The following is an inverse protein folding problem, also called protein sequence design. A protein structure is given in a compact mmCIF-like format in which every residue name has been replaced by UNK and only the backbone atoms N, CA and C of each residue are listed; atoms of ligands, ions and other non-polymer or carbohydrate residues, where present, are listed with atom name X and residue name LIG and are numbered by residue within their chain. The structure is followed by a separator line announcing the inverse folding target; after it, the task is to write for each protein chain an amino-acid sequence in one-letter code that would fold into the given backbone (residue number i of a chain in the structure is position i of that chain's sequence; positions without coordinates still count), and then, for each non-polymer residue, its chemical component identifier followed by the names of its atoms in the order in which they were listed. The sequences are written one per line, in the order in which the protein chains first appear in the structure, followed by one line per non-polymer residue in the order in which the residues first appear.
data_IF_242952113473
#
_entry.id   IF_242952113473
#
_cell.length_a   1.000
_cell.length_b   1.000
_cell.length_c   1.000
_cell.angle_alpha   90.00
_cell.angle_beta   90.00
_cell.angle_gamma   90.00
#
_symmetry.space_group_name_H-M   'P 1'
#
loop_
_entity.id
_entity.type
_entity.pdbx_description
1 polymer ?
#
# COMPACT_ATOMS: atom_id res chain seq x y z
N UNK A 1 0.19 -18.59 0.09
CA UNK A 1 0.67 -17.91 -1.15
C UNK A 1 2.37 -18.98 -1.19
N UNK A 2 2.58 -19.10 -2.16
CA UNK A 2 3.82 -19.63 -2.56
C UNK A 2 5.06 -18.54 -2.00
N UNK A 3 6.63 -18.91 -1.45
CA UNK A 3 7.38 -18.75 -1.31
C UNK A 3 8.10 -17.76 -1.85
N UNK A 4 8.08 -17.99 -3.61
CA UNK A 4 8.70 -17.12 -3.98
C UNK A 4 7.41 -15.59 -4.85
N UNK A 5 6.32 -15.42 -4.30
CA UNK A 5 5.37 -14.65 -3.80
C UNK A 5 5.57 -13.97 -3.11
N UNK A 6 6.02 -14.25 -1.71
CA UNK A 6 6.15 -14.04 -0.65
C UNK A 6 6.99 -12.85 -0.69
N UNK A 7 8.69 -13.42 -1.15
CA UNK A 7 9.46 -12.71 -1.68
C UNK A 7 9.52 -11.47 -2.45
N UNK A 8 8.53 -11.75 -3.10
CA UNK A 8 8.52 -10.45 -4.01
C UNK A 8 7.23 -9.04 -3.59
N UNK A 9 6.44 -9.84 -2.89
CA UNK A 9 5.89 -8.84 -2.33
C UNK A 9 6.71 -8.24 -0.51
N UNK A 10 7.36 -8.95 -0.51
CA UNK A 10 8.66 -7.98 0.34
C UNK A 10 9.30 -7.50 -0.37
N UNK A 11 9.82 -7.36 -1.15
CA UNK A 11 10.73 -6.72 -2.10
C UNK A 11 10.12 -5.10 -2.59
N UNK A 12 8.52 -5.47 -3.32
CA UNK A 12 7.84 -4.23 -3.05
C UNK A 12 7.87 -3.34 -2.22
N UNK A 13 7.19 -3.78 -1.16
CA UNK A 13 6.78 -3.63 0.37
C UNK A 13 7.66 -2.30 1.00
N UNK A 14 9.01 -3.33 1.07
CA UNK A 14 10.31 -2.60 1.55
C UNK A 14 10.94 -1.35 0.57
N UNK A 15 10.68 -1.40 -0.90
CA UNK A 15 10.94 0.06 -1.77
C UNK A 15 9.81 1.09 -1.85
N UNK A 16 8.89 0.62 -1.66
CA UNK A 16 7.82 1.67 -0.96
C UNK A 16 8.11 2.39 0.05
N UNK A 17 8.30 1.17 0.85
CA UNK A 17 8.49 2.26 2.17
C UNK A 17 9.59 3.01 2.18
N UNK A 18 10.91 2.78 1.43
CA UNK A 18 11.68 3.64 1.70
C UNK A 18 11.01 5.11 0.53
N UNK A 19 10.49 4.82 -0.25
CA UNK A 19 10.57 5.69 -1.13
C UNK A 19 9.27 7.13 -0.17
N UNK A 20 7.99 6.24 0.49
CA UNK A 20 7.47 7.04 1.04
C UNK A 20 8.44 7.44 2.65
N UNK A 21 9.14 6.89 2.99
CA UNK A 21 9.96 7.38 4.38
C UNK A 21 10.92 8.60 3.95
N UNK A 22 11.71 8.70 2.67
CA UNK A 22 12.38 9.43 1.56
C UNK A 22 10.93 10.81 1.45
N UNK A 23 10.06 11.03 1.24
CA UNK A 23 8.82 12.00 0.63
C UNK A 23 8.77 12.46 2.27
N UNK A 24 8.86 11.38 3.37
CA UNK A 24 8.44 11.80 4.19
C UNK A 24 9.04 12.75 5.39
N UNK A 25 10.66 12.64 4.68
CA UNK A 25 11.38 13.11 5.10
C UNK A 25 11.48 15.05 4.56
N UNK A 26 11.17 14.98 3.80
CA UNK A 26 11.18 16.31 3.08
C UNK A 26 9.84 16.88 3.40
N UNK A 27 9.18 16.55 3.58
CA UNK A 27 7.55 16.90 3.79
C UNK A 27 7.05 17.16 5.55
N UNK A 28 7.18 16.14 6.14
CA UNK A 28 7.50 16.50 7.81
C UNK A 28 7.66 15.58 9.03
N UNK A 29 9.48 16.21 8.44
CA UNK A 29 10.50 15.45 9.13
C UNK A 29 10.18 15.49 10.83
N UNK A 30 9.45 16.37 11.19
CA UNK A 30 9.04 16.32 12.87
C UNK A 30 8.45 14.68 13.41
N UNK A 31 7.53 14.65 12.31
CA UNK A 31 6.86 13.09 12.24
C UNK A 31 7.72 11.86 12.37
N UNK A 32 9.02 12.24 11.59
CA UNK A 32 9.65 11.25 12.04
C UNK A 32 10.55 10.43 13.06
N UNK A 33 11.04 11.60 14.10
CA UNK A 33 11.07 11.83 15.55
C UNK A 33 10.71 10.68 16.48
N UNK A 34 9.57 10.29 16.10
CA UNK A 34 8.20 8.89 17.09
C UNK A 34 8.39 8.21 16.33
N UNK A 35 8.04 6.82 16.83
CA UNK A 35 7.35 5.98 16.19
C UNK A 35 5.97 5.70 15.76
N UNK A 36 5.34 6.33 16.51
CA UNK A 36 3.89 6.56 16.14
C UNK A 36 3.64 7.89 15.05
N UNK A 37 4.80 8.56 14.75
CA UNK A 37 4.71 10.13 13.75
C UNK A 37 4.90 9.30 12.74
N UNK A 38 5.84 8.52 12.57
CA UNK A 38 6.24 7.62 11.33
C UNK A 38 5.59 6.67 11.00
N UNK A 39 5.02 5.73 11.72
CA UNK A 39 3.23 4.94 11.60
C UNK A 39 2.64 6.23 10.52
N UNK A 40 2.26 6.77 11.74
CA UNK A 40 0.82 7.40 11.18
C UNK A 40 1.11 7.71 9.35
N UNK A 41 2.67 8.74 9.30
CA UNK A 41 2.64 9.19 8.49
C UNK A 41 2.85 8.34 7.04
N UNK A 42 3.24 7.20 7.51
CA UNK A 42 3.79 6.20 6.12
C UNK A 42 2.62 5.74 5.91
N UNK A 43 1.69 5.53 6.84
CA UNK A 43 0.35 4.87 6.74
C UNK A 43 -0.65 6.01 5.97
N UNK A 44 -0.74 6.92 6.01
CA UNK A 44 -1.20 8.44 5.19
C UNK A 44 -1.16 8.13 3.89
N UNK A 45 0.41 8.23 3.91
CA UNK A 45 1.06 8.40 2.03
C UNK A 45 0.81 6.54 1.73
N UNK A 46 0.58 6.04 2.44
CA UNK A 46 0.22 4.68 1.61
C UNK A 46 -1.27 4.59 1.52
N UNK A 47 -2.03 5.20 2.23
CA UNK A 47 -3.33 5.65 1.49
C UNK A 47 -3.81 6.78 0.66
N UNK A 48 -2.81 7.48 -0.20
CA UNK A 48 -2.96 8.41 -0.13
C UNK A 48 -2.03 8.00 -1.97
N UNK A 49 -0.81 7.28 -1.78
CA UNK A 49 -0.35 7.00 -3.33
C UNK A 49 -0.65 5.48 -3.71
N UNK A 50 -0.53 4.66 -2.55
CA UNK A 50 -0.21 3.18 -3.08
C UNK A 50 -1.75 2.35 -3.41
N UNK A 51 -2.86 2.77 -2.47
CA UNK A 51 -4.00 2.41 -2.12
C UNK A 51 -4.86 2.63 -3.79
N UNK A 52 -4.13 3.95 -4.24
CA UNK A 52 -5.38 3.97 -5.89
C UNK A 52 -4.64 3.41 -6.90
N UNK A 53 -3.36 2.96 -6.81
CA UNK A 53 -2.57 1.99 -8.13
C UNK A 53 -3.70 0.37 -7.47
N UNK A 54 -3.78 -0.03 -6.33
CA UNK A 54 -4.13 -1.28 -6.17
C UNK A 54 -5.81 -1.02 -6.36
N UNK A 55 -6.17 0.05 -6.13
CA UNK A 55 -7.88 -0.21 -6.85
C UNK A 55 -8.04 -0.10 -8.65
N UNK A 56 -7.06 0.80 -8.73
CA UNK A 56 -7.00 0.81 -10.33
C UNK A 56 -6.91 -0.65 -10.92
N UNK A 57 -5.68 -1.61 -10.61
CA UNK A 57 -5.35 -2.83 -10.42
C UNK A 57 -6.67 -3.63 -10.28
N UNK A 58 -7.06 -3.18 -9.22
CA UNK A 58 -8.65 -4.47 -9.10
C UNK A 58 -9.99 -4.21 -9.81
N UNK A 59 -10.16 -2.46 -10.38
CA UNK A 59 -11.01 -2.22 -11.30
C UNK A 59 -10.69 -2.74 -12.27
N UNK A 60 -9.99 -3.54 -12.70
CA UNK A 60 -10.08 -4.29 -14.06
C UNK A 60 -9.93 -5.62 -13.75
N UNK A 61 -10.19 -6.19 -12.28
CA UNK A 61 -9.84 -7.50 -12.32
C UNK A 61 -11.79 -8.33 -12.75
N UNK A 62 -11.44 -9.45 -14.02
CA UNK A 62 -12.68 -9.82 -13.79
C UNK A 62 -13.56 -10.50 -12.36
N UNK A 63 -14.19 -9.85 -12.41
CA UNK A 63 -15.22 -10.28 -11.36
C UNK A 63 -16.67 -10.80 -11.53
N UNK A 64 -16.25 -12.37 -11.08
CA UNK A 64 -17.32 -13.09 -11.54
C UNK A 64 -18.55 -12.92 -11.32
N UNK A 65 -19.67 -12.85 -12.37
CA UNK A 65 -20.92 -11.90 -12.15
C UNK A 65 -21.46 -13.02 -10.57
N UNK A 66 -22.36 -12.37 -9.52
CA UNK A 66 -22.94 -13.19 -8.44
C UNK A 66 -23.69 -14.14 -9.27
N UNK A 67 -23.24 -15.36 -8.38
CA UNK A 67 -23.82 -16.26 -8.98
C UNK A 67 -25.48 -16.42 -8.39
N UNK A 68 -26.23 -16.18 -9.09
CA UNK A 68 -27.95 -16.12 -9.34
C UNK A 68 -28.14 -16.05 -7.70
N UNK A 69 -28.96 -15.21 -7.21
CA UNK A 69 -30.33 -14.46 -6.50
C UNK A 69 -31.25 -15.37 -6.90
N UNK A 70 -31.56 -16.68 -6.50
CA UNK A 70 -33.21 -16.86 -7.16
C UNK A 70 -34.53 -15.80 -6.87
N UNK A 71 -35.39 -15.33 -7.76
CA UNK A 71 -36.05 -14.60 -7.66
C UNK A 71 -37.40 -15.33 -6.97
#
# INVERSE_FOLDING_TARGET
MNPENLAQIKTYALGIAALLYEEAQGTVPEQLKTLSGLEATVRGQLLQYVSPEIALFLSKAPVAPPQGEPE
#
